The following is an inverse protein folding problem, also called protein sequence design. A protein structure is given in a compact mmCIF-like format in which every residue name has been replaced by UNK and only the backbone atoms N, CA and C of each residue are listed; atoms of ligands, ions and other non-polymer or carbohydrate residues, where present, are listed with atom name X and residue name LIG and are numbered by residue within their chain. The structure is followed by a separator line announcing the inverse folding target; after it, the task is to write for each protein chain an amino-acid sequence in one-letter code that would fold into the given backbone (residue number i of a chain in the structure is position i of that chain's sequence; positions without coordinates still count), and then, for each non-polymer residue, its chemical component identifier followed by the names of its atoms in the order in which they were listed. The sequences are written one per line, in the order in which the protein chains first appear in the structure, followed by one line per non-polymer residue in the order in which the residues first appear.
data_IF_975109791050
#
_entry.id   IF_975109791050
#
_cell.length_a   1.000
_cell.length_b   1.000
_cell.length_c   1.000
_cell.angle_alpha   90.00
_cell.angle_beta   90.00
_cell.angle_gamma   90.00
#
_symmetry.space_group_name_H-M   'P 1'
#
loop_
_entity.id
_entity.type
_entity.pdbx_description
1 polymer ?
#
# COMPACT_ATOMS: atom_id res chain seq x y z
N UNK A 1 7.60 -9.32 -12.57
CA UNK A 1 7.15 -8.65 -11.41
C UNK A 1 7.21 -9.88 -10.47
N UNK A 2 7.35 -9.37 -8.68
CA UNK A 2 7.35 -10.55 -8.38
C UNK A 2 5.62 -10.86 -7.67
N UNK A 3 5.09 -12.11 -7.91
CA UNK A 3 4.27 -12.21 -6.96
C UNK A 3 4.11 -11.63 -5.76
N UNK A 4 2.58 -11.36 -5.65
CA UNK A 4 2.31 -10.62 -4.42
C UNK A 4 1.79 -12.06 -3.53
N UNK A 5 2.23 -11.49 -2.21
CA UNK A 5 1.64 -12.34 -0.78
C UNK A 5 -0.16 -12.90 -1.32
N UNK A 6 -0.63 -13.49 -0.48
CA UNK A 6 -1.92 -13.81 -0.82
C UNK A 6 -2.81 -12.78 -0.47
N UNK A 7 -3.68 -12.46 -1.13
CA UNK A 7 -4.60 -10.93 -0.40
C UNK A 7 -3.92 -9.84 -1.04
N UNK A 8 -2.85 -9.83 -1.17
CA UNK A 8 -1.76 -8.72 -1.92
C UNK A 8 -1.90 -7.93 -2.97
N UNK A 9 -2.15 -6.99 -3.50
CA UNK A 9 -2.56 -6.05 -4.22
C UNK A 9 -1.17 -6.40 -5.52
N UNK A 10 0.01 -6.06 -4.95
CA UNK A 10 1.53 -5.63 -5.57
C UNK A 10 2.68 -6.25 -4.48
N UNK A 11 3.61 -6.73 -5.21
CA UNK A 11 4.81 -6.94 -4.84
C UNK A 11 5.93 -5.65 -5.12
N UNK A 12 6.89 -5.39 -4.71
CA UNK A 12 7.88 -4.58 -4.75
C UNK A 12 9.27 -5.01 -4.62
N UNK A 13 10.00 -5.60 -5.10
CA UNK A 13 11.68 -5.81 -4.70
C UNK A 13 12.37 -4.59 -4.51
N UNK A 14 12.91 -4.58 -3.03
CA UNK A 14 13.84 -3.80 -2.67
C UNK A 14 15.15 -3.82 -2.15
N UNK A 15 15.89 -3.19 -2.44
CA UNK A 15 17.45 -3.57 -2.34
C UNK A 15 17.89 -2.84 -1.08
N UNK A 16 18.26 -3.32 0.61
CA UNK A 16 19.23 -2.67 1.25
C UNK A 16 20.32 -1.88 0.96
N UNK A 17 20.39 -0.66 0.72
CA UNK A 17 21.62 -0.21 0.36
C UNK A 17 23.05 -0.56 0.91
N UNK A 18 22.39 -0.62 2.16
CA UNK A 18 23.88 -0.34 3.17
C UNK A 18 24.50 -2.16 2.78
N UNK A 19 23.12 -2.85 2.84
CA UNK A 19 23.79 -4.23 3.11
C UNK A 19 23.85 -5.30 1.74
N UNK A 20 23.06 -4.79 0.74
CA UNK A 20 22.93 -5.34 -0.88
C UNK A 20 22.25 -6.12 -0.76
N UNK A 21 21.54 -6.64 0.67
CA UNK A 21 20.51 -7.80 0.51
C UNK A 21 19.06 -7.26 -0.30
N UNK A 22 18.70 -8.44 -1.08
CA UNK A 22 16.67 -8.21 -1.47
C UNK A 22 16.30 -8.61 -0.92
N UNK A 23 14.60 -8.01 -0.56
CA UNK A 23 13.63 -8.25 -0.04
C UNK A 23 12.41 -8.24 -0.64
N UNK A 24 11.20 -8.89 -1.04
CA UNK A 24 10.32 -8.66 -1.73
C UNK A 24 9.49 -8.28 -0.80
N UNK A 25 8.50 -6.70 -1.10
CA UNK A 25 7.65 -6.48 0.10
C UNK A 25 6.26 -6.28 -1.04
N UNK A 26 5.70 -7.54 -0.29
CA UNK A 26 4.41 -6.61 -0.79
C UNK A 26 3.06 -6.33 0.49
N UNK A 27 2.36 -5.24 -1.16
CA UNK A 27 1.29 -4.53 -0.36
C UNK A 27 0.11 -4.07 -1.31
N UNK A 28 -0.59 -3.44 -0.56
CA UNK A 28 -2.40 -3.37 -0.95
C UNK A 28 -3.31 -4.19 -0.75
N UNK A 29 -4.48 -3.85 -0.79
CA UNK A 29 -5.22 -4.54 -0.22
C UNK A 29 -6.02 -5.50 -2.00
N UNK A 30 -5.80 -6.91 -2.67
CA UNK A 30 -6.12 -7.47 -3.14
C UNK A 30 -7.31 -7.86 -3.66
N UNK A 31 -8.62 -7.39 -4.71
CA UNK A 31 -9.87 -8.51 -5.08
C UNK A 31 -10.15 -7.52 -6.01
N UNK A 32 -11.72 -7.93 -6.04
CA UNK A 32 -12.49 -6.74 -7.20
C UNK A 32 -13.30 -6.13 -6.71
N UNK A 33 -13.88 -5.07 -6.80
CA UNK A 33 -14.96 -4.00 -6.63
C UNK A 33 -16.35 -4.93 -7.57
N UNK A 34 -17.46 -4.47 -7.00
CA UNK A 34 -18.86 -5.42 -7.91
C UNK A 34 -18.86 -4.56 -9.18
N UNK A 35 -18.28 -3.78 -9.78
CA UNK A 35 -17.75 -3.16 -11.31
C UNK A 35 -16.88 -3.92 -11.92
N UNK A 36 -16.41 -4.63 -11.29
CA UNK A 36 -15.37 -5.81 -12.06
C UNK A 36 -13.52 -4.60 -11.88
N UNK A 37 -13.50 -4.09 -11.17
CA UNK A 37 -12.49 -3.16 -11.55
C UNK A 37 -11.45 -3.94 -9.64
N UNK A 38 -10.42 -2.59 -9.71
CA UNK A 38 -9.63 -2.54 -8.43
C UNK A 38 -10.64 -2.75 -7.00
N UNK A 39 -10.81 -3.71 -6.12
CA UNK A 39 -11.35 -3.11 -5.01
C UNK A 39 -10.76 -2.47 -4.04
N UNK A 40 -9.82 -2.06 -4.19
CA UNK A 40 -9.32 0.03 -3.80
C UNK A 40 -8.82 0.32 -5.34
N UNK A 41 -9.35 1.20 -5.16
CA UNK A 41 -8.79 2.38 -6.38
C UNK A 41 -8.74 3.80 -5.65
N UNK A 42 -7.98 4.58 -6.29
CA UNK A 42 -8.23 6.20 -5.91
C UNK A 42 -9.36 6.76 -6.37
N UNK A 43 -9.72 7.75 -5.73
CA UNK A 43 -11.11 8.58 -6.08
C UNK A 43 -12.18 7.80 -6.13
N UNK A 44 -12.65 6.42 -5.34
CA UNK A 44 -13.43 5.84 -4.44
C UNK A 44 -13.85 5.70 -2.88
N UNK A 45 -15.04 5.63 -2.46
CA UNK A 45 -15.25 5.33 -1.18
C UNK A 45 -14.31 4.18 -0.35
N UNK A 46 -14.20 3.27 -1.18
CA UNK A 46 -12.84 2.06 -0.56
C UNK A 46 -11.48 2.28 -0.72
N UNK A 47 -10.95 3.43 -1.47
CA UNK A 47 -10.09 3.98 -1.47
C UNK A 47 -9.72 4.76 -0.64
N UNK A 48 -10.76 5.61 -0.13
CA UNK A 48 -10.99 6.60 0.40
C UNK A 48 -10.70 5.86 2.08
N UNK A 49 -12.01 5.08 2.46
CA UNK A 49 -11.74 4.61 3.88
C UNK A 49 -9.94 3.65 3.77
N UNK A 50 -9.63 3.09 2.55
CA UNK A 50 -8.30 2.16 3.14
C UNK A 50 -7.47 3.46 3.28
N UNK A 51 -7.28 4.82 2.93
CA UNK A 51 -6.15 5.84 3.34
C UNK A 51 -6.47 6.21 4.33
N UNK A 52 -8.13 6.51 4.87
CA UNK A 52 -7.92 7.13 6.38
C UNK A 52 -7.83 5.62 7.53
N UNK A 53 -7.64 4.31 7.26
CA UNK A 53 -7.15 3.25 7.95
C UNK A 53 -5.52 3.37 7.71
N UNK A 54 -5.16 3.17 6.87
CA UNK A 54 -3.87 3.80 6.69
C UNK A 54 -2.89 4.94 7.50
N UNK A 55 -3.93 6.03 7.76
CA UNK A 55 -3.34 7.48 7.97
C UNK A 55 -3.63 6.73 9.99
N UNK A 56 -4.75 6.42 10.33
CA UNK A 56 -4.35 5.63 11.60
C UNK A 56 -3.85 4.82 11.93
N UNK A 57 -3.15 3.38 11.10
CA UNK A 57 -1.85 3.20 11.01
C UNK A 57 -0.76 3.73 10.94
N UNK A 58 -0.17 4.52 9.88
CA UNK A 58 1.00 5.31 10.42
C UNK A 58 1.02 6.13 11.77
N UNK A 59 -0.13 6.26 12.29
CA UNK A 59 0.39 6.80 14.14
C UNK A 59 0.44 6.73 14.71
N UNK A 60 -0.05 5.09 14.70
CA UNK A 60 0.42 3.59 15.65
C UNK A 60 2.04 3.23 15.48
N UNK A 61 2.13 3.19 14.26
CA UNK A 61 3.38 2.15 13.84
C UNK A 61 4.17 3.26 13.19
N UNK A 62 5.05 3.99 14.00
CA UNK A 62 5.89 5.34 13.80
C UNK A 62 7.11 4.65 12.56
N UNK A 63 7.45 3.29 13.01
CA UNK A 63 8.63 3.00 12.69
C UNK A 63 8.77 2.68 11.13
N UNK A 64 7.14 1.90 10.76
CA UNK A 64 6.72 1.70 9.42
C UNK A 64 6.10 3.02 8.41
N UNK A 65 6.36 4.25 9.41
CA UNK A 65 5.75 5.46 8.41
C UNK A 65 7.27 5.82 8.04
N UNK A 66 8.35 5.75 8.86
CA UNK A 66 9.41 6.30 8.20
C UNK A 66 10.11 5.44 7.33
N UNK A 67 9.91 4.30 7.11
CA UNK A 67 10.42 3.59 5.96
C UNK A 67 9.56 4.12 4.71
N UNK A 68 10.22 3.99 4.04
CA UNK A 68 9.31 4.45 2.62
C UNK A 68 9.33 3.24 1.52
N UNK A 69 10.18 2.31 1.94
CA UNK A 69 9.57 0.54 1.22
C UNK A 69 8.85 0.02 2.15
N UNK A 70 8.16 0.84 3.36
CA UNK A 70 7.19 -0.14 4.09
C UNK A 70 6.32 -0.35 3.26
N UNK A 71 5.25 -1.50 3.51
CA UNK A 71 3.95 -2.04 3.03
C UNK A 71 3.35 -0.98 3.16
N UNK A 72 3.21 -0.19 4.37
CA UNK A 72 1.93 0.89 4.59
C UNK A 72 2.58 1.96 3.59
N UNK A 73 3.69 2.62 3.38
CA UNK A 73 3.93 3.60 2.37
C UNK A 73 3.78 3.43 1.15
N UNK A 74 4.39 2.33 0.48
CA UNK A 74 3.88 1.40 -0.46
C UNK A 74 2.42 1.31 -1.23
N UNK A 75 1.76 0.81 0.26
CA UNK A 75 0.27 1.36 -0.35
C UNK A 75 -0.10 2.11 -0.80
N UNK A 76 -0.01 3.79 0.10
CA UNK A 76 -0.64 4.73 0.41
C UNK A 76 -0.45 5.44 -1.35
N UNK A 77 1.09 5.84 -1.42
CA UNK A 77 1.60 6.03 -2.84
C UNK A 77 0.96 5.31 -4.15
N UNK A 78 0.34 3.61 -4.09
CA UNK A 78 -0.12 3.31 -5.25
C UNK A 78 -1.99 3.57 -5.06
N UNK A 79 -2.23 4.13 -3.79
CA UNK A 79 -3.47 4.50 -4.20
C UNK A 79 -3.49 6.27 -3.68
N UNK A 80 -2.88 7.18 -3.66
CA UNK A 80 -2.72 8.33 -4.00
C UNK A 80 -3.25 8.80 -2.72
N UNK A 81 -2.79 8.42 -1.87
CA UNK A 81 -3.77 8.68 -0.20
C UNK A 81 -3.05 10.26 -0.64
N UNK A 82 -3.65 11.54 0.10
CA UNK A 82 -3.69 12.34 0.87
C UNK A 82 -4.13 12.57 2.10
N UNK A 83 -3.68 12.63 2.55
CA UNK A 83 -4.49 12.23 4.10
C UNK A 83 -4.88 11.10 4.24
N UNK A 84 -6.34 11.50 5.09
CA UNK A 84 -7.11 10.31 5.22
C UNK A 84 -8.26 9.58 3.41
N UNK A 85 -7.61 10.39 2.78
CA UNK A 85 -8.34 10.38 1.38
C UNK A 85 -7.79 9.69 0.16
N UNK A 86 -8.12 9.02 -0.72
CA UNK A 86 -7.23 8.75 -1.78
C UNK A 86 -7.66 9.86 -2.99
N UNK A 87 -7.05 10.49 -3.40
CA UNK A 87 -7.02 11.30 -5.01
C UNK A 87 -6.99 10.67 -6.34
N UNK A 88 -7.68 10.91 -7.10
CA UNK A 88 -7.39 10.44 -8.76
C UNK A 88 -6.16 10.94 -9.06
#
# INVERSE_FOLDING_TARGET
MAKPAKGKAKAKTVRNPKTGRKRTVSYGQAGKAKDGGSRVRPGTAKGDAYCARSLAQMKKHKKAAKDPNSPLRLSRKRWKCKGAKSSK
#
